data_IF_063295223545
#
_entry.id   IF_063295223545
#
_cell.length_a   1.000
_cell.length_b   1.000
_cell.length_c   1.000
_cell.angle_alpha   90.00
_cell.angle_beta   90.00
_cell.angle_gamma   90.00
#
_symmetry.space_group_name_H-M   'P 1'
#
loop_
_entity.id
_entity.type
_entity.pdbx_description
1 polymer ?
#
# COMPACT_ATOMS: atom_id res chain seq x y z
N UNK A 1 -18.12 -32.81 18.87
CA UNK A 1 -17.95 -31.56 17.99
C UNK A 1 -16.63 -30.83 17.73
N UNK A 2 -15.72 -31.07 17.03
CA UNK A 2 -14.37 -30.65 17.51
C UNK A 2 -13.98 -29.15 17.34
N UNK A 3 -13.74 -29.18 18.82
CA UNK A 3 -13.19 -27.40 18.93
C UNK A 3 -11.95 -27.43 18.44
N UNK A 4 -11.71 -27.12 16.64
CA UNK A 4 -10.69 -26.52 16.67
C UNK A 4 -10.35 -25.39 16.98
N UNK A 5 -9.40 -25.20 17.37
CA UNK A 5 -8.22 -24.28 18.40
C UNK A 5 -8.02 -23.53 16.88
N UNK A 6 -8.79 -22.55 16.70
CA UNK A 6 -8.54 -20.99 15.88
C UNK A 6 -7.40 -20.69 16.40
N UNK A 7 -6.26 -20.80 14.92
CA UNK A 7 -5.18 -20.29 15.72
C UNK A 7 -4.41 -18.72 15.68
N UNK A 8 -4.55 -18.34 16.81
CA UNK A 8 -4.35 -16.84 17.39
C UNK A 8 -3.36 -16.33 15.85
N UNK A 9 -2.49 -17.13 15.01
CA UNK A 9 -1.88 -16.64 14.08
C UNK A 9 -2.69 -16.23 12.77
N UNK A 10 -3.71 -16.90 12.52
CA UNK A 10 -4.90 -16.61 11.52
C UNK A 10 -5.11 -15.32 11.36
N UNK A 11 -5.46 -14.51 12.20
CA UNK A 11 -6.50 -13.99 12.90
C UNK A 11 -5.16 -12.71 12.62
N UNK A 12 -4.17 -13.03 13.07
CA UNK A 12 -3.47 -11.34 13.08
C UNK A 12 -2.85 -11.18 11.38
N UNK A 13 -2.77 -12.44 10.75
CA UNK A 13 -2.21 -12.26 9.43
C UNK A 13 -3.64 -11.60 8.21
N UNK A 14 -4.60 -11.97 9.01
CA UNK A 14 -5.74 -11.69 8.37
C UNK A 14 -6.36 -9.85 7.96
N UNK A 15 -5.53 -9.52 9.45
CA UNK A 15 -5.99 -8.00 9.64
C UNK A 15 -4.34 -7.65 8.57
N UNK A 16 -3.47 -7.60 8.22
CA UNK A 16 -2.33 -6.91 7.51
C UNK A 16 -2.92 -7.21 5.93
N UNK A 17 -3.44 -8.65 5.66
CA UNK A 17 -4.19 -8.49 4.47
C UNK A 17 -5.11 -7.72 3.86
N UNK A 18 -6.47 -7.32 4.96
CA UNK A 18 -6.91 -6.71 4.73
C UNK A 18 -6.64 -5.02 4.61
N UNK A 19 -5.71 -4.68 5.42
CA UNK A 19 -4.42 -3.61 5.17
C UNK A 19 -3.68 -3.07 3.97
N UNK A 20 -3.56 -4.48 3.26
CA UNK A 20 -3.24 -4.86 1.85
C UNK A 20 -4.22 -4.37 1.08
N UNK A 21 -5.21 -4.87 0.93
CA UNK A 21 -6.38 -4.36 0.23
C UNK A 21 -6.75 -3.17 0.64
N UNK A 22 -6.58 -2.30 1.53
CA UNK A 22 -7.40 -1.01 1.04
C UNK A 22 -6.67 0.03 0.01
N UNK A 23 -7.52 1.00 -0.32
CA UNK A 23 -7.15 1.82 -1.17
C UNK A 23 -6.31 3.16 -1.07
N UNK A 24 -6.00 3.49 -2.22
CA UNK A 24 -4.88 4.39 -1.29
C UNK A 24 -6.06 5.78 -1.18
N UNK A 25 -6.77 5.78 -1.87
CA UNK A 25 -7.92 7.16 -0.68
C UNK A 25 -8.27 6.91 0.50
N UNK A 26 -7.99 5.89 0.86
CA UNK A 26 -8.99 5.33 2.25
C UNK A 26 -7.77 5.53 3.23
N UNK A 27 -6.57 5.35 3.09
CA UNK A 27 -5.43 5.55 3.50
C UNK A 27 -5.20 7.08 3.94
N UNK A 28 -6.09 7.62 3.33
CA UNK A 28 -5.55 9.24 3.55
C UNK A 28 -4.63 10.07 2.50
N UNK A 29 -4.76 9.44 1.65
CA UNK A 29 -3.85 10.03 0.07
C UNK A 29 -4.49 11.87 -0.11
N UNK A 30 -3.62 11.90 -0.68
CA UNK A 30 -4.51 13.72 -1.03
C UNK A 30 -4.93 13.20 -2.59
N UNK A 31 -6.05 13.57 -3.05
CA UNK A 31 -7.06 13.09 -4.51
C UNK A 31 -5.92 13.53 -5.40
N UNK A 32 -5.56 14.44 -5.74
CA UNK A 32 -4.28 14.37 -6.44
C UNK A 32 -3.25 13.33 -6.49
N UNK A 33 -2.75 13.03 -5.74
CA UNK A 33 -2.23 11.51 -5.32
C UNK A 33 -2.97 10.41 -6.07
N UNK A 34 -3.84 10.37 -5.21
CA UNK A 34 -4.60 9.00 -5.61
C UNK A 34 -5.08 9.02 -7.07
N UNK A 35 -5.58 9.68 -7.68
CA UNK A 35 -5.94 9.83 -9.08
C UNK A 35 -4.54 9.88 -10.12
N UNK A 36 -3.60 10.22 -9.44
CA UNK A 36 -2.23 9.82 -10.48
C UNK A 36 -1.79 8.47 -10.16
N UNK A 37 -2.24 7.78 -9.09
CA UNK A 37 -1.93 6.33 -8.86
C UNK A 37 -2.82 5.69 -9.49
N UNK A 38 -4.21 5.83 -10.05
CA UNK A 38 -5.02 5.10 -10.13
C UNK A 38 -4.89 5.14 -11.72
N UNK A 39 -4.79 6.37 -12.27
CA UNK A 39 -4.40 6.82 -13.49
C UNK A 39 -3.27 5.75 -14.14
N UNK A 40 -2.30 5.26 -12.98
CA UNK A 40 -1.59 3.82 -13.55
C UNK A 40 -2.25 2.24 -12.97
N UNK A 41 -3.00 2.41 -12.34
CA UNK A 41 -3.67 1.59 -12.30
C UNK A 41 -3.70 0.80 -10.94
N UNK A 42 -3.21 1.75 -10.06
CA UNK A 42 -2.91 1.56 -9.01
C UNK A 42 -4.01 1.73 -8.10
N UNK A 43 -5.06 1.06 -7.05
CA UNK A 43 -5.91 1.33 -6.78
C UNK A 43 -6.11 1.08 -5.18
N UNK A 44 -5.03 0.23 -4.68
CA UNK A 44 -4.58 -0.53 -3.86
C UNK A 44 -2.82 -0.57 -2.76
N UNK A 45 -3.08 -0.31 -1.85
CA UNK A 45 -1.74 -0.51 -0.60
C UNK A 45 -0.84 -1.54 -1.59
N UNK A 46 -1.53 -2.75 -1.47
CA UNK A 46 -1.21 -3.80 -2.36
C UNK A 46 -0.58 -4.05 -3.77
N UNK A 47 -1.15 -2.90 -4.22
CA UNK A 47 -0.77 -2.63 -6.10
C UNK A 47 0.34 -1.66 -6.16
N UNK A 48 0.30 -0.75 -4.55
CA UNK A 48 1.66 0.39 -5.04
C UNK A 48 2.73 -0.07 -3.78
N UNK A 49 2.53 -1.45 -3.68
CA UNK A 49 3.64 -2.28 -3.00
C UNK A 49 4.66 -2.78 -4.36
N UNK A 50 3.53 -3.19 -5.10
CA UNK A 50 4.43 -3.70 -6.53
C UNK A 50 4.48 -2.61 -7.08
N UNK A 51 3.99 -1.86 -7.20
CA UNK A 51 4.91 -0.26 -7.78
C UNK A 51 6.23 0.36 -7.60
N UNK A 52 7.06 -0.13 -8.30
CA UNK A 52 8.44 0.23 -7.78
C UNK A 52 8.40 2.04 -7.92
N UNK A 53 9.49 2.28 -7.22
CA UNK A 53 9.66 4.09 -6.49
C UNK A 53 10.04 4.76 -7.91
N UNK A 54 10.71 3.88 -9.04
CA UNK A 54 10.90 4.55 -10.15
C UNK A 54 9.74 4.71 -11.06
N UNK A 55 9.16 4.16 -11.04
CA UNK A 55 7.76 4.21 -11.81
C UNK A 55 6.88 4.82 -11.16
N UNK A 56 7.08 5.10 -10.08
CA UNK A 56 6.20 6.27 -9.35
C UNK A 56 6.54 8.12 -9.88
N UNK A 57 8.21 7.98 -9.73
CA UNK A 57 8.63 9.01 -10.78
C UNK A 57 8.97 9.41 -11.42
N UNK A 58 8.46 8.66 -12.25
CA UNK A 58 8.13 8.53 -13.97
C UNK A 58 6.73 9.29 -14.19
N UNK A 59 5.97 9.43 -12.97
CA UNK A 59 4.64 9.73 -13.62
C UNK A 59 4.43 11.25 -13.65
N UNK A 60 4.33 11.93 -14.82
CA UNK A 60 4.19 13.54 -14.83
C UNK A 60 3.13 14.21 -13.81
N UNK A 61 3.73 13.51 -12.41
CA UNK A 61 2.92 14.94 -11.31
C UNK A 61 3.55 14.50 -10.31
N UNK A 62 4.34 13.28 -10.41
CA UNK A 62 4.80 12.70 -8.72
C UNK A 62 6.27 13.19 -8.68
N UNK A 63 6.05 14.22 -7.33
CA UNK A 63 7.14 14.45 -6.94
C UNK A 63 7.71 13.88 -5.25
N UNK A 64 8.46 14.56 -4.87
CA UNK A 64 8.64 14.27 -3.36
C UNK A 64 7.63 14.35 -2.86
N UNK A 65 7.04 15.09 -2.97
CA UNK A 65 5.34 15.40 -1.53
C UNK A 65 5.14 14.25 -1.87
N UNK A 66 3.99 14.45 -2.64
CA UNK A 66 3.26 12.98 -3.55
C UNK A 66 4.16 11.54 -2.84
N UNK A 67 5.28 11.64 -3.05
CA UNK A 67 5.76 10.01 -2.59
C UNK A 67 6.08 9.99 -1.23
N UNK A 68 6.14 11.29 -0.38
CA UNK A 68 6.19 11.16 1.08
C UNK A 68 5.27 10.86 1.53
N UNK A 69 4.16 11.11 1.02
CA UNK A 69 2.71 11.45 1.35
C UNK A 69 1.86 9.40 1.36
N UNK A 70 2.46 9.01 0.16
CA UNK A 70 2.83 7.96 -0.03
C UNK A 70 3.71 6.95 1.26
N UNK A 71 4.41 7.32 1.05
CA UNK A 71 5.64 6.63 2.53
C UNK A 71 4.84 7.07 3.89
N UNK A 72 4.02 7.73 4.11
CA UNK A 72 3.52 7.89 5.54
C UNK A 72 2.38 7.27 5.50
N UNK A 73 2.01 7.08 4.39
CA UNK A 73 0.47 6.49 4.59
C UNK A 73 0.95 4.96 5.16
N UNK A 74 1.72 4.69 3.93
CA UNK A 74 2.27 3.06 4.14
C UNK A 74 2.84 2.88 5.76
N UNK A 75 3.66 3.54 6.00
CA UNK A 75 4.11 3.54 7.54
C UNK A 75 2.96 3.73 8.44
N UNK A 76 1.73 4.43 8.34
CA UNK A 76 0.79 4.54 9.07
C UNK A 76 0.38 3.39 9.41
N UNK A 77 0.08 2.22 8.57
CA UNK A 77 -0.04 1.22 8.25
C UNK A 77 0.85 0.00 8.61
N UNK A 78 1.55 0.44 9.33
CA UNK A 78 3.13 -0.48 9.47
C UNK A 78 3.65 -1.49 8.33
N UNK A 79 3.38 -1.02 7.11
CA UNK A 79 4.25 -1.16 5.84
C UNK A 79 5.18 -0.50 5.62
N UNK A 80 6.60 -1.24 6.07
CA UNK A 80 7.70 -0.20 5.37
C UNK A 80 7.57 -0.74 3.79
N UNK A 81 8.03 0.00 3.02
CA UNK A 81 8.58 -0.02 2.10
C UNK A 81 9.89 -0.36 1.72
N UNK A 82 10.93 -1.38 2.28
CA UNK A 82 12.02 -1.95 2.48
C UNK A 82 12.95 -2.49 1.54
N UNK A 83 12.18 -3.02 0.55
CA UNK A 83 12.56 -3.73 -0.25
C UNK A 83 12.38 -3.10 -1.86
N UNK A 84 13.82 -2.67 -2.06
CA UNK A 84 13.84 -2.92 -3.56
C UNK A 84 14.68 -4.35 -3.95
N UNK A 85 13.48 -5.23 -4.07
CA UNK A 85 13.84 -6.58 -4.85
C UNK A 85 14.07 -6.32 -6.30
N UNK A 86 15.26 -6.28 -6.83
CA UNK A 86 15.43 -6.24 -8.31
C UNK A 86 14.66 -7.23 -9.15
N UNK A 87 14.13 -7.45 -9.55
CA UNK A 87 13.77 -8.75 -10.32
C UNK A 87 14.94 -8.58 -11.87
#
# INVERSE_FOLDING_TARGET
>A
MSRIPLNQAELANQGLNDRLQMSTAEIGLEVRTTNCLEERGIFTVNDLLHCTRDELLSISNFGEKTLEQVYRALERIGFHRSNCRPR
#
